data_IF_306031826143
#
_entry.id   IF_306031826143
#
_cell.length_a   1.000
_cell.length_b   1.000
_cell.length_c   1.000
_cell.angle_alpha   90.00
_cell.angle_beta   90.00
_cell.angle_gamma   90.00
#
_symmetry.space_group_name_H-M   'P 1'
#
loop_
_entity.id
_entity.type
_entity.pdbx_description
1 polymer ?
#
# COMPACT_ATOMS: atom_id res chain seq x y z
N UNK A 1 42.97 -3.10 6.74
CA UNK A 1 42.08 -3.62 5.43
C UNK A 1 40.08 -3.44 5.14
N UNK A 2 39.71 -4.21 6.83
CA UNK A 2 38.45 -5.12 7.31
C UNK A 2 37.75 -3.03 7.58
N UNK A 3 38.53 -2.44 7.77
CA UNK A 3 37.75 -1.00 7.90
C UNK A 3 36.67 -0.51 6.87
N UNK A 4 37.21 -0.67 5.56
CA UNK A 4 36.72 -0.28 4.70
C UNK A 4 34.82 -0.89 4.19
N UNK A 5 35.27 -2.42 4.47
CA UNK A 5 34.15 -2.91 4.63
C UNK A 5 32.81 -2.84 5.79
N UNK A 6 32.84 -2.49 6.77
CA UNK A 6 32.23 -2.17 8.11
C UNK A 6 31.67 -1.35 7.56
N UNK A 7 32.01 0.23 6.98
CA UNK A 7 31.66 1.66 6.82
C UNK A 7 30.49 0.74 5.87
N UNK A 8 31.16 0.24 4.95
CA UNK A 8 30.09 -0.19 3.31
C UNK A 8 28.54 -0.83 3.76
N UNK A 9 28.95 -1.83 5.15
CA UNK A 9 27.32 -2.13 5.90
C UNK A 9 27.23 -1.63 6.55
N UNK A 10 27.51 -0.73 7.52
CA UNK A 10 27.01 0.31 8.19
C UNK A 10 26.01 1.47 7.29
N UNK A 11 26.83 2.20 6.15
CA UNK A 11 25.99 2.00 5.08
C UNK A 11 24.76 1.86 4.76
N UNK A 12 24.68 0.47 4.04
CA UNK A 12 23.23 -0.44 3.75
C UNK A 12 22.48 -0.25 4.52
N UNK A 13 23.38 -0.33 5.92
CA UNK A 13 22.40 -0.54 7.27
C UNK A 13 21.25 0.78 7.93
N UNK A 14 22.31 1.76 7.52
CA UNK A 14 22.01 3.15 7.69
C UNK A 14 20.69 3.33 6.78
N UNK A 15 20.63 2.90 5.55
CA UNK A 15 19.67 3.32 4.51
C UNK A 15 18.56 2.83 5.20
N UNK A 16 17.52 4.13 5.40
CA UNK A 16 16.17 3.67 5.89
C UNK A 16 15.66 2.82 4.88
N UNK A 17 15.42 1.81 5.41
CA UNK A 17 14.48 0.87 4.61
C UNK A 17 13.55 0.72 4.63
N UNK A 18 12.82 0.84 3.67
CA UNK A 18 11.73 1.19 3.08
C UNK A 18 10.48 0.93 4.09
N UNK A 19 9.77 2.02 4.55
CA UNK A 19 9.11 1.59 5.94
C UNK A 19 7.55 0.83 5.60
N UNK A 20 6.82 -0.40 6.74
CA UNK A 20 6.06 -1.00 5.86
C UNK A 20 4.98 -0.65 5.34
N UNK A 21 4.74 0.83 5.50
CA UNK A 21 3.43 1.61 4.88
C UNK A 21 3.45 1.93 3.64
N UNK A 22 5.03 2.33 3.48
CA UNK A 22 5.19 2.64 1.93
C UNK A 22 5.53 1.38 1.09
N UNK A 23 5.97 0.22 1.51
CA UNK A 23 6.06 -1.07 0.93
C UNK A 23 4.50 -1.57 0.40
N UNK A 24 3.76 -1.29 1.40
CA UNK A 24 2.08 -1.46 1.28
C UNK A 24 1.30 -0.64 0.16
N UNK A 25 2.12 0.85 0.14
CA UNK A 25 2.00 2.23 -0.63
C UNK A 25 1.96 1.59 -2.00
N UNK A 26 2.82 1.31 -2.07
CA UNK A 26 3.53 0.94 -3.68
C UNK A 26 2.99 -0.10 -4.40
N UNK A 27 3.00 -1.54 -3.33
CA UNK A 27 2.43 -2.84 -3.81
C UNK A 27 1.03 -2.44 -4.21
N UNK A 28 0.29 -1.97 -3.41
CA UNK A 28 -1.46 -1.53 -3.82
C UNK A 28 -1.62 -0.39 -4.58
N UNK A 29 -0.57 0.38 -5.51
CA UNK A 29 -0.72 1.59 -6.23
C UNK A 29 -0.34 0.76 -7.93
N UNK A 30 0.61 -0.74 -7.88
CA UNK A 30 1.17 -1.60 -8.66
C UNK A 30 -0.52 -1.78 -9.12
N UNK A 31 -1.63 -2.85 -8.46
CA UNK A 31 -2.55 -3.19 -8.62
C UNK A 31 -3.60 -2.19 -9.16
N UNK A 32 -3.35 -0.78 -9.34
CA UNK A 32 -4.39 -0.14 -10.30
C UNK A 32 -5.65 0.46 -9.66
N UNK A 33 -5.97 0.28 -8.32
CA UNK A 33 -7.09 0.03 -8.00
C UNK A 33 -7.77 1.11 -7.81
N UNK A 34 -9.21 1.45 -8.42
CA UNK A 34 -10.17 2.49 -8.99
C UNK A 34 -10.56 3.06 -8.09
N UNK A 35 -10.13 4.61 -8.22
CA UNK A 35 -10.68 5.56 -7.62
C UNK A 35 -12.31 5.16 -6.82
N UNK A 36 -12.73 5.49 -5.80
CA UNK A 36 -13.95 6.20 -5.06
C UNK A 36 -14.33 7.35 -6.08
N UNK A 37 -15.20 7.49 -6.74
CA UNK A 37 -16.19 8.87 -7.28
C UNK A 37 -17.61 8.87 -6.37
N UNK A 38 -17.53 10.03 -5.25
CA UNK A 38 -19.17 9.90 -4.84
C UNK A 38 -20.00 9.61 -5.56
N UNK A 39 -21.06 8.56 -4.96
CA UNK A 39 -22.04 8.57 -5.97
C UNK A 39 -23.12 8.19 -5.14
N UNK A 40 -23.99 8.25 -5.15
CA UNK A 40 -25.34 7.74 -4.56
C UNK A 40 -26.24 6.29 -5.42
N UNK A 41 -25.24 5.39 -6.34
CA UNK A 41 -26.14 4.39 -6.71
C UNK A 41 -25.43 3.23 -5.95
N UNK A 42 -25.86 2.27 -5.25
CA UNK A 42 -25.43 1.63 -4.02
C UNK A 42 -24.52 0.51 -5.17
N UNK A 43 -25.20 0.14 -6.20
CA UNK A 43 -24.48 -1.13 -7.28
C UNK A 43 -23.02 -0.37 -7.67
N UNK A 44 -22.52 0.48 -7.86
CA UNK A 44 -21.48 1.31 -7.95
C UNK A 44 -20.43 1.38 -6.71
N UNK A 45 -20.83 1.59 -5.43
CA UNK A 45 -20.16 1.17 -4.28
C UNK A 45 -20.17 0.11 -4.29
N UNK A 46 -20.77 -0.91 -4.11
CA UNK A 46 -20.64 -2.40 -3.93
C UNK A 46 -19.97 -2.76 -4.92
N UNK A 47 -19.67 -2.20 -6.14
CA UNK A 47 -18.50 -2.98 -6.85
C UNK A 47 -16.94 -2.25 -6.56
N UNK A 48 -17.03 -1.24 -6.54
CA UNK A 48 -15.90 -0.87 -5.86
C UNK A 48 -15.42 -1.11 -4.30
N UNK A 49 -16.16 -1.43 -3.65
CA UNK A 49 -16.07 -2.73 -2.24
C UNK A 49 -15.37 -3.78 -2.91
N UNK A 50 -16.17 -4.72 -3.71
CA UNK A 50 -15.80 -6.01 -4.20
C UNK A 50 -14.45 -6.03 -5.12
N UNK A 51 -14.22 -4.83 -5.52
CA UNK A 51 -12.85 -4.52 -5.82
C UNK A 51 -11.47 -4.02 -5.15
N UNK A 52 -11.89 -3.39 -4.13
CA UNK A 52 -10.96 -3.35 -3.12
C UNK A 52 -10.43 -4.47 -2.83
N UNK A 53 -11.53 -5.59 -2.23
CA UNK A 53 -11.70 -6.65 -1.23
C UNK A 53 -10.70 -7.59 -2.43
N UNK A 54 -10.55 -8.14 -3.30
CA UNK A 54 -9.89 -8.34 -4.11
C UNK A 54 -8.53 -8.12 -4.22
N UNK A 55 -8.05 -6.89 -4.29
CA UNK A 55 -7.00 -6.30 -3.87
C UNK A 55 -6.45 -7.12 -2.71
N UNK A 56 -7.08 -7.00 -1.35
CA UNK A 56 -6.65 -6.61 -0.23
C UNK A 56 -6.41 -8.13 0.21
N UNK A 57 -7.39 -9.01 0.03
CA UNK A 57 -6.89 -10.68 -0.44
C UNK A 57 -5.85 -11.11 -0.89
N UNK A 58 -5.63 -10.65 -2.17
CA UNK A 58 -4.31 -10.88 -2.74
C UNK A 58 -3.01 -10.50 -2.35
N UNK A 59 -2.98 -9.03 -1.53
CA UNK A 59 -1.97 -9.12 -1.12
C UNK A 59 -1.99 -9.43 0.27
N UNK A 60 -2.50 -10.02 0.80
CA UNK A 60 -2.73 -10.28 2.41
C UNK A 60 -2.36 -9.01 3.56
N UNK A 61 -3.58 -8.38 3.36
CA UNK A 61 -3.07 -7.08 3.83
C UNK A 61 -3.91 -7.30 5.33
N UNK A 62 -3.21 -6.48 6.06
CA UNK A 62 -3.76 -6.37 7.54
C UNK A 62 -5.16 -5.17 7.67
N UNK A 63 -6.00 -5.28 8.50
CA UNK A 63 -6.93 -4.06 8.83
C UNK A 63 -6.93 -3.17 8.43
N UNK A 64 -5.41 -3.01 9.98
CA UNK A 64 -5.36 -1.32 9.23
C UNK A 64 -4.68 -0.54 8.66
N UNK A 65 -4.21 -1.72 7.36
CA UNK A 65 -3.81 -1.10 6.10
C UNK A 65 -4.79 -1.57 5.13
N UNK A 66 -5.92 -2.29 5.27
CA UNK A 66 -7.09 -1.53 4.23
C UNK A 66 -7.55 -0.62 4.83
N UNK A 67 -7.16 -0.23 5.83
CA UNK A 67 -8.32 1.36 6.12
C UNK A 67 -7.51 2.29 5.35
N UNK A 68 -6.40 2.35 5.37
CA UNK A 68 -4.99 3.61 4.89
C UNK A 68 -5.31 3.10 3.20
N UNK A 69 -5.63 2.16 2.71
CA UNK A 69 -5.81 1.72 1.38
C UNK A 69 -6.75 2.54 0.92
N UNK A 70 -7.93 2.34 1.50
CA UNK A 70 -9.09 2.92 1.05
C UNK A 70 -9.62 4.67 1.43
N UNK A 71 -8.87 4.66 2.55
CA UNK A 71 -8.99 6.43 2.46
C UNK A 71 -8.30 6.76 1.11
N UNK A 72 -6.89 6.47 1.12
CA UNK A 72 -5.92 6.63 -0.05
C UNK A 72 -6.89 6.82 -1.59
N UNK A 73 -7.89 6.33 -1.85
CA UNK A 73 -8.60 6.07 -3.23
C UNK A 73 -10.16 6.36 -2.77
N UNK A 74 -10.48 7.49 -1.98
CA UNK A 74 -11.83 8.05 -1.96
C UNK A 74 -11.03 9.46 -2.27
N UNK A 75 -11.96 9.99 -3.14
CA UNK A 75 -12.29 11.61 -4.04
C UNK A 75 -12.91 12.40 -2.73
N UNK A 76 -12.52 13.53 -2.52
CA UNK A 76 -13.10 14.82 -1.46
C UNK A 76 -14.06 15.35 -2.53
#
# INVERSE_FOLDING_TARGET
MLAGITRLLERQLERPGKSHEEDVAERFRKQGPKEFACTTDPLVAEEWIRSMETIYDYMGLADVDKVRCAIFMLKG
#
